data_IF_940275462931
#
_entry.id   IF_940275462931
#
_cell.length_a   1.000
_cell.length_b   1.000
_cell.length_c   1.000
_cell.angle_alpha   90.00
_cell.angle_beta   90.00
_cell.angle_gamma   90.00
#
_symmetry.space_group_name_H-M   'P 1'
#
loop_
_entity.id
_entity.type
_entity.pdbx_description
1 polymer ?
#
# COMPACT_ATOMS: atom_id res chain seq x y z
N UNK A 1 4.62 -19.27 -0.97
CA UNK A 1 4.81 -19.20 -2.48
C UNK A 1 4.38 -17.50 -2.29
N UNK A 2 3.20 -16.84 -2.28
CA UNK A 2 2.31 -15.84 -2.77
C UNK A 2 3.13 -14.55 -1.80
N UNK A 3 3.73 -14.83 -0.99
CA UNK A 3 4.89 -13.40 -0.05
C UNK A 3 5.73 -13.65 -1.25
N UNK A 4 6.87 -14.20 -2.04
CA UNK A 4 7.57 -14.48 -3.17
C UNK A 4 6.98 -13.34 -4.19
N UNK A 5 6.17 -13.68 -4.82
CA UNK A 5 5.33 -13.00 -6.04
C UNK A 5 5.24 -11.57 -5.40
N UNK A 6 4.74 -11.33 -4.28
CA UNK A 6 4.46 -9.94 -4.03
C UNK A 6 5.63 -9.19 -3.85
N UNK A 7 6.57 -9.69 -2.97
CA UNK A 7 8.25 -8.85 -3.65
C UNK A 7 8.85 -8.49 -4.48
N UNK A 8 8.18 -9.87 -5.33
CA UNK A 8 8.80 -9.78 -6.79
C UNK A 8 8.28 -8.54 -7.83
N UNK A 9 7.10 -8.43 -7.46
CA UNK A 9 5.93 -7.54 -7.88
C UNK A 9 6.46 -6.32 -7.52
N UNK A 10 6.86 -5.64 -5.97
CA UNK A 10 6.66 -4.46 -5.71
C UNK A 10 8.84 -4.14 -5.98
N UNK A 11 9.32 -5.20 -6.01
CA UNK A 11 11.11 -5.36 -6.58
C UNK A 11 10.75 -4.54 -8.30
N UNK A 12 10.04 -5.17 -8.88
CA UNK A 12 9.74 -4.54 -10.51
C UNK A 12 9.12 -3.15 -10.20
N UNK A 13 8.36 -2.79 -9.61
CA UNK A 13 7.59 -1.52 -9.40
C UNK A 13 8.63 -0.76 -9.35
N UNK A 14 9.78 -0.86 -7.92
CA UNK A 14 10.74 -0.04 -8.15
C UNK A 14 11.59 0.18 -9.27
N UNK A 15 12.05 -0.42 -10.02
CA UNK A 15 12.31 -0.82 -11.01
C UNK A 15 12.73 0.20 -12.08
N UNK A 16 10.47 0.52 -12.20
CA UNK A 16 10.22 1.29 -12.82
C UNK A 16 10.48 2.25 -13.63
N UNK A 17 10.54 3.36 -12.21
CA UNK A 17 11.05 4.38 -12.20
C UNK A 17 11.73 4.88 -11.02
N UNK A 18 13.07 5.78 -11.13
CA UNK A 18 13.98 5.95 -10.05
C UNK A 18 13.02 6.43 -8.87
N UNK A 19 12.16 7.46 -8.89
CA UNK A 19 11.52 8.09 -8.13
C UNK A 19 9.89 7.32 -7.17
N UNK A 20 9.38 6.50 -7.99
CA UNK A 20 8.38 5.71 -7.40
C UNK A 20 8.50 5.48 -5.95
N UNK A 21 9.48 4.67 -5.15
CA UNK A 21 9.66 4.36 -4.03
C UNK A 21 9.04 5.73 -3.15
N UNK A 22 9.94 6.62 -3.43
CA UNK A 22 9.59 7.85 -2.81
C UNK A 22 7.92 8.24 -2.86
N UNK A 23 7.61 8.46 -4.41
CA UNK A 23 6.23 8.64 -4.20
C UNK A 23 5.41 7.84 -3.64
N UNK A 24 5.46 6.43 -3.29
CA UNK A 24 5.17 5.30 -3.16
C UNK A 24 5.06 5.69 -1.26
N UNK A 25 6.34 6.00 -0.98
CA UNK A 25 6.37 6.61 0.71
C UNK A 25 5.59 7.90 1.20
N UNK A 26 5.46 9.02 0.07
CA UNK A 26 5.32 10.51 0.23
C UNK A 26 3.95 10.70 -0.35
N UNK A 27 2.71 10.05 -0.11
CA UNK A 27 1.70 10.25 -1.14
C UNK A 27 0.41 9.52 -1.79
N UNK A 28 1.54 8.51 -2.77
CA UNK A 28 0.97 7.51 -3.28
C UNK A 28 0.85 6.32 -2.80
N UNK A 29 0.98 6.03 -1.42
CA UNK A 29 0.50 4.28 -1.12
C UNK A 29 -0.40 4.36 -0.98
N UNK A 30 -1.70 4.54 -0.48
CA UNK A 30 -2.88 4.19 -1.29
C UNK A 30 -2.87 3.92 -2.44
N UNK A 31 -2.49 4.40 -4.00
CA UNK A 31 -2.32 4.15 -4.86
C UNK A 31 -1.56 2.91 -5.07
N UNK A 32 -0.15 2.59 -4.34
CA UNK A 32 0.24 1.63 -4.51
C UNK A 32 -0.75 0.24 -3.40
N UNK A 33 -1.54 0.06 -2.67
CA UNK A 33 -2.52 -0.93 -2.38
C UNK A 33 -3.34 -0.82 -3.12
N UNK A 34 -4.09 -0.04 -4.24
CA UNK A 34 -4.79 -0.17 -5.49
C UNK A 34 -4.29 -1.35 -6.51
N UNK A 35 -2.65 -0.76 -6.86
CA UNK A 35 -2.43 -2.29 -8.06
C UNK A 35 -2.25 -3.26 -6.84
N UNK A 36 -1.55 -3.52 -5.71
CA UNK A 36 -1.96 -4.82 -4.98
C UNK A 36 -2.77 -5.83 -5.17
N UNK A 37 -4.21 -5.31 -4.89
CA UNK A 37 -5.15 -4.97 -4.97
C UNK A 37 -5.80 -5.71 -6.12
N UNK A 38 -5.63 -5.51 -6.82
CA UNK A 38 -5.80 -5.87 -8.33
C UNK A 38 -5.41 -6.72 -8.78
N UNK A 39 -3.96 -7.21 -8.06
CA UNK A 39 -3.55 -8.95 -8.31
C UNK A 39 -3.75 -9.53 -7.66
N UNK A 40 -4.15 -9.24 -6.27
CA UNK A 40 -4.46 -10.16 -4.98
C UNK A 40 -5.47 -9.64 -4.46
N UNK A 41 -6.83 -10.04 -4.99
CA UNK A 41 -8.30 -9.19 -3.81
C UNK A 41 -8.47 -9.41 -3.32
N UNK A 42 -7.67 -10.29 -2.37
CA UNK A 42 -7.67 -9.90 -0.85
C UNK A 42 -6.74 -9.31 -0.22
N UNK A 43 -6.08 -8.60 -0.55
CA UNK A 43 -5.47 -7.19 -0.41
C UNK A 43 -6.58 -6.27 0.90
N UNK A 44 -5.99 -6.07 1.55
CA UNK A 44 -6.62 -5.40 2.68
C UNK A 44 -5.71 -3.82 3.45
N UNK A 45 -5.80 -2.74 3.16
CA UNK A 45 -5.62 -1.78 3.17
C UNK A 45 -5.59 -1.04 4.73
N UNK A 46 -4.32 -1.09 5.37
CA UNK A 46 -4.20 -0.79 6.88
C UNK A 46 -3.28 0.68 6.64
N UNK A 47 -3.96 1.47 7.66
CA UNK A 47 -3.82 3.33 7.94
C UNK A 47 -3.45 3.36 9.04
N UNK A 48 -2.01 4.48 9.49
CA UNK A 48 -2.32 4.82 10.99
C UNK A 48 -2.37 6.52 10.82
N UNK A 49 -3.38 7.12 9.91
CA UNK A 49 -3.54 8.33 9.80
C UNK A 49 -2.54 8.90 8.80
N UNK A 50 -1.41 8.32 8.44
CA UNK A 50 -0.56 9.14 7.62
C UNK A 50 0.21 8.10 6.62
N UNK A 51 0.24 6.73 6.80
CA UNK A 51 1.05 5.80 5.63
C UNK A 51 -0.22 4.84 5.64
N UNK A 52 -0.65 3.95 3.91
CA UNK A 52 -1.06 3.15 3.97
C UNK A 52 -0.10 2.08 3.75
N UNK A 53 -0.22 0.83 4.47
CA UNK A 53 0.90 -0.65 3.99
C UNK A 53 -0.55 -1.10 3.24
N UNK A 54 -0.50 -2.58 2.90
CA UNK A 54 -0.90 -3.60 2.59
C UNK A 54 -0.91 -5.30 2.74
N UNK A 55 -2.06 -5.14 3.42
CA UNK A 55 -2.26 -6.75 4.58
C UNK A 55 -2.63 -7.24 3.10
N UNK A 56 -1.57 -8.75 3.37
CA UNK A 56 -1.95 -9.57 2.00
C UNK A 56 -1.19 -11.18 2.76
N UNK A 57 -2.34 -12.06 3.23
CA UNK A 57 -2.12 -13.36 3.78
C UNK A 57 -1.32 -13.57 5.07
N UNK A 58 -1.28 -12.26 5.99
CA UNK A 58 -1.03 -13.03 7.11
C UNK A 58 0.36 -11.44 7.28
N UNK A 59 0.84 -11.27 6.15
CA UNK A 59 1.88 -10.32 6.20
C UNK A 59 1.50 -9.15 5.72
N UNK A 60 2.72 -7.82 6.03
CA UNK A 60 2.07 -6.21 6.06
C UNK A 60 3.15 -6.11 4.23
N UNK A 61 2.89 -5.10 3.36
CA UNK A 61 3.52 -4.80 2.31
C UNK A 61 3.84 -3.11 2.64
N UNK A 62 4.73 -2.74 1.86
CA UNK A 62 4.53 -1.26 1.21
C UNK A 62 5.53 -1.47 0.34
N UNK A 63 5.97 -0.17 -1.03
CA UNK A 63 6.76 -0.23 -2.13
C UNK A 63 8.28 -0.87 -1.27
N UNK A 64 8.36 -0.82 -0.13
CA UNK A 64 9.86 -0.82 0.52
C UNK A 64 9.75 -2.32 0.01
N UNK A 65 9.22 -3.07 0.61
CA UNK A 65 8.68 -4.65 0.65
C UNK A 65 7.70 -4.88 1.85
N UNK A 66 8.10 -6.17 2.85
CA UNK A 66 7.63 -6.43 3.61
C UNK A 66 7.87 -5.84 4.80
N UNK A 67 6.47 -5.07 5.28
CA UNK A 67 6.89 -4.28 6.99
C UNK A 67 6.38 -4.84 7.82
N UNK A 68 6.66 -4.37 9.24
CA UNK A 68 5.75 -4.74 10.22
C UNK A 68 4.87 -2.91 10.24
N UNK A 69 3.81 -3.55 10.88
CA UNK A 69 2.39 -2.39 11.08
C UNK A 69 2.71 -2.00 12.19
N UNK A 70 2.67 -0.30 12.29
CA UNK A 70 2.85 0.24 13.95
C UNK A 70 1.59 0.09 14.36
N UNK A 71 1.67 0.70 15.90
CA UNK A 71 0.23 0.62 16.68
C UNK A 71 -1.00 0.94 16.31
N UNK A 72 -0.47 1.88 15.29
CA UNK A 72 -1.62 2.55 15.07
C UNK A 72 -2.40 2.64 13.79
N UNK A 73 -1.52 1.25 13.04
CA UNK A 73 -2.39 0.89 12.01
C UNK A 73 -3.55 0.16 12.14
N UNK A 74 -4.71 0.02 11.60
CA UNK A 74 -5.76 -0.54 11.67
C UNK A 74 -6.25 -0.54 10.39
N UNK A 75 -7.44 -1.88 10.25
CA UNK A 75 -7.92 -1.97 8.57
C UNK A 75 -9.10 -1.06 8.86
N UNK A 76 -8.40 -0.20 7.37
CA UNK A 76 -9.19 0.77 6.26
C UNK A 76 -10.21 0.82 5.92
N UNK A 77 -11.66 0.38 6.65
CA UNK A 77 -12.73 -0.32 5.80
C UNK A 77 -13.84 0.83 6.27
N UNK A 78 -13.57 2.24 7.06
CA UNK A 78 -14.70 2.80 6.81
C UNK A 78 -14.80 3.56 5.83
N UNK A 79 -15.87 3.05 4.95
CA UNK A 79 -16.17 4.22 3.64
C UNK A 79 -15.91 5.50 4.01
N UNK A 80 -16.38 6.24 5.41
CA UNK A 80 -15.72 7.78 5.19
C UNK A 80 -14.22 7.94 5.35
N UNK A 81 -13.64 7.20 5.61
CA UNK A 81 -11.89 7.38 5.80
C UNK A 81 -11.90 6.91 4.35
N UNK A 82 -12.03 5.74 4.17
CA UNK A 82 -11.51 5.40 2.33
C UNK A 82 -11.95 6.60 1.91
N UNK A 83 -12.88 7.28 1.84
CA UNK A 83 -13.11 8.62 0.43
C UNK A 83 -11.86 10.00 1.19
N UNK A 84 -11.89 9.46 2.80
CA UNK A 84 -11.24 10.78 2.33
C UNK A 84 -9.47 10.36 2.17
N UNK A 85 -8.98 9.10 2.47
CA UNK A 85 -7.79 9.04 2.07
C UNK A 85 -7.53 9.04 0.27
N UNK A 86 -8.73 8.62 -0.19
CA UNK A 86 -9.44 8.76 -1.88
C UNK A 86 -8.64 10.06 -2.24
N UNK A 87 -9.39 10.96 -1.77
CA UNK A 87 -9.34 12.18 -1.66
C UNK A 87 -8.19 13.07 -1.92
N UNK A 88 -7.04 12.47 -0.41
CA UNK A 88 -6.08 12.88 -0.10
C UNK A 88 -5.13 12.41 -1.50
N UNK A 89 -5.06 11.42 -2.20
CA UNK A 89 -4.56 10.75 -3.02
C UNK A 89 -4.34 11.31 -4.52
N UNK A 90 -5.89 11.83 -4.70
CA UNK A 90 -6.18 12.50 -5.85
C UNK A 90 -5.52 13.79 -5.75
N UNK A 91 -5.24 14.53 -4.83
CA UNK A 91 -4.61 15.44 -4.81
C UNK A 91 -3.05 15.57 -4.83
N UNK A 92 -2.80 14.77 -4.73
CA UNK A 92 -1.61 14.44 -4.99
C UNK A 92 -0.90 14.04 -6.84
N UNK A 93 -1.49 14.18 -7.29
CA UNK A 93 -1.89 13.55 -8.77
C UNK A 93 -1.29 14.68 -9.23
#
# INVERSE_FOLDING_TARGET
MKHFHVLAFLNCVRELHPEIEHACLHGKCFRLYMLLASCWPEAEPWYDGNHVITKIDEKYYDIRGQVLPEKNHTLFNDAKTFNGAYQWDRRDV
#
